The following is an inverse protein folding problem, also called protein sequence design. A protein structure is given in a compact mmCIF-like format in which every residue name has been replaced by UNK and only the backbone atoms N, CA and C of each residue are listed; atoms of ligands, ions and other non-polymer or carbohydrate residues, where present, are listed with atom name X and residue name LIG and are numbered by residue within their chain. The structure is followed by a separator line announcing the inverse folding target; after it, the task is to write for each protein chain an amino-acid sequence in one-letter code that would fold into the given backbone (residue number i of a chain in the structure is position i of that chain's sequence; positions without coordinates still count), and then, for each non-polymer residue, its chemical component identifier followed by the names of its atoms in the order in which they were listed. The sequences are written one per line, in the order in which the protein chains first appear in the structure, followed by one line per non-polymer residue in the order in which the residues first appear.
data_IF_293032675041
#
_entry.id   IF_293032675041
#
_cell.length_a   1.000
_cell.length_b   1.000
_cell.length_c   1.000
_cell.angle_alpha   90.00
_cell.angle_beta   90.00
_cell.angle_gamma   90.00
#
_symmetry.space_group_name_H-M   'P 1'
#
loop_
_entity.id
_entity.type
_entity.pdbx_description
1 polymer ?
#
# COMPACT_ATOMS: atom_id res chain seq x y z
N UNK A 1 8.04 -20.00 36.10
CA UNK A 1 8.50 -20.66 35.10
C UNK A 1 7.16 -21.61 34.57
N UNK A 2 6.91 -21.77 33.53
CA UNK A 2 5.53 -22.42 32.75
C UNK A 2 4.42 -21.34 31.68
N UNK A 3 5.26 -20.13 31.04
CA UNK A 3 3.69 -19.69 30.41
C UNK A 3 4.31 -19.88 28.79
N UNK A 4 5.59 -20.47 28.71
CA UNK A 4 5.71 -20.93 27.37
C UNK A 4 5.54 -22.48 26.80
N UNK A 5 4.58 -23.34 27.75
CA UNK A 5 3.52 -24.51 27.50
C UNK A 5 2.68 -24.28 26.15
N UNK A 6 2.75 -24.35 25.13
CA UNK A 6 1.69 -24.34 24.11
C UNK A 6 0.93 -23.32 23.63
N UNK A 7 1.94 -22.58 22.66
CA UNK A 7 1.11 -21.91 21.68
C UNK A 7 1.24 -22.67 20.49
N UNK A 8 -0.14 -23.03 20.36
CA UNK A 8 -0.95 -23.85 19.39
C UNK A 8 -0.44 -22.95 17.82
N UNK A 9 0.46 -23.74 16.85
CA UNK A 9 1.11 -22.46 15.88
C UNK A 9 -0.01 -22.00 15.45
N UNK A 10 -0.64 -20.17 15.29
CA UNK A 10 -1.55 -20.06 15.04
C UNK A 10 -1.25 -20.40 13.28
N UNK A 11 -2.58 -20.61 12.72
CA UNK A 11 -2.69 -20.95 11.31
C UNK A 11 -2.52 -19.96 10.21
N UNK A 12 -1.44 -20.52 9.47
CA UNK A 12 -1.12 -18.97 8.72
C UNK A 12 -2.11 -19.42 7.66
N UNK A 13 -2.87 -18.20 6.82
CA UNK A 13 -3.31 -17.76 6.24
C UNK A 13 -3.06 -16.92 4.72
N UNK A 14 -2.87 -17.52 3.97
CA UNK A 14 -2.41 -16.39 2.67
C UNK A 14 -3.49 -16.00 1.92
N UNK A 15 -3.71 -15.08 1.58
CA UNK A 15 -4.95 -14.82 0.60
C UNK A 15 -4.29 -15.20 -0.70
N UNK A 16 -5.62 -15.25 -1.38
CA UNK A 16 -5.19 -15.89 -2.81
C UNK A 16 -4.93 -14.43 -3.75
N UNK A 17 -3.82 -15.02 -4.53
CA UNK A 17 -3.23 -14.24 -5.51
C UNK A 17 -4.00 -13.23 -6.24
N UNK A 18 -3.52 -11.90 -6.43
CA UNK A 18 -3.80 -11.10 -7.46
C UNK A 18 -3.72 -11.45 -8.89
N UNK A 19 -4.71 -11.10 -9.74
CA UNK A 19 -4.81 -11.47 -11.06
C UNK A 19 -4.85 -9.95 -11.86
N UNK A 20 -4.74 -10.29 -13.23
CA UNK A 20 -5.16 -9.34 -14.31
C UNK A 20 -6.83 -9.37 -14.20
N UNK A 21 -7.13 -7.83 -14.14
CA UNK A 21 -8.89 -7.85 -13.84
C UNK A 21 -9.06 -7.79 -12.76
N UNK A 22 -8.88 -7.93 -11.82
CA UNK A 22 -8.96 -8.11 -10.33
C UNK A 22 -9.03 -6.55 -10.17
N UNK A 23 -10.38 -6.42 -8.82
CA UNK A 23 -10.28 -5.01 -7.96
C UNK A 23 -9.37 -5.24 -7.15
N UNK A 24 -8.99 -4.21 -6.76
CA UNK A 24 -7.77 -3.56 -5.91
C UNK A 24 -8.89 -2.31 -4.88
N UNK A 25 -9.17 -2.64 -3.80
CA UNK A 25 -9.88 -1.78 -2.71
C UNK A 25 -9.12 -0.46 -2.62
N UNK A 26 -9.17 0.70 -2.35
CA UNK A 26 -8.29 1.93 -1.98
C UNK A 26 -9.46 2.28 -0.84
N UNK A 27 -8.37 2.24 0.42
CA UNK A 27 -8.95 2.94 1.76
C UNK A 27 -8.10 3.92 2.61
N UNK A 28 -8.22 4.56 3.61
CA UNK A 28 -7.98 5.27 4.07
C UNK A 28 -7.88 5.34 5.10
N UNK A 29 -7.34 4.72 6.01
CA UNK A 29 -7.50 4.36 7.64
C UNK A 29 -6.50 5.18 8.55
N UNK A 30 -5.70 5.91 7.94
CA UNK A 30 -4.97 7.11 8.65
C UNK A 30 -5.25 8.42 8.90
N UNK A 31 -4.46 9.09 7.82
CA UNK A 31 -4.16 10.15 7.22
C UNK A 31 -5.19 10.51 6.20
N UNK A 32 -5.88 11.76 6.03
CA UNK A 32 -6.97 11.81 5.05
C UNK A 32 -6.08 12.87 3.79
N UNK A 33 -5.32 12.27 3.23
CA UNK A 33 -4.70 12.65 2.75
C UNK A 33 -4.92 12.67 1.31
N UNK A 34 -5.61 11.84 0.80
CA UNK A 34 -6.29 11.16 -0.20
C UNK A 34 -7.23 12.38 -0.77
N UNK A 35 -7.90 12.96 0.21
CA UNK A 35 -9.18 13.76 0.02
C UNK A 35 -8.37 15.35 0.07
N UNK A 36 -7.56 15.23 0.45
CA UNK A 36 -6.22 16.72 0.24
C UNK A 36 -5.71 16.67 -1.57
N UNK A 37 -5.65 15.51 -1.67
CA UNK A 37 -4.75 15.50 -3.17
C UNK A 37 -5.69 14.31 -3.84
N UNK A 38 -6.66 15.11 -4.77
CA UNK A 38 -7.05 14.21 -5.62
C UNK A 38 -6.75 13.66 -7.02
N UNK A 39 -5.77 14.76 -7.29
CA UNK A 39 -4.66 14.86 -8.68
C UNK A 39 -3.45 13.09 -8.41
N UNK A 40 -3.07 13.46 -7.14
CA UNK A 40 -2.64 11.72 -6.63
C UNK A 40 -3.20 10.58 -6.73
N UNK A 41 -4.20 11.21 -6.11
CA UNK A 41 -5.31 9.87 -6.28
C UNK A 41 -5.20 9.22 -7.60
N UNK A 42 -6.34 9.92 -8.49
CA UNK A 42 -6.15 10.24 -9.79
C UNK A 42 -5.30 9.61 -10.72
N UNK A 43 -3.76 9.89 -10.57
CA UNK A 43 -2.63 9.30 -11.08
C UNK A 43 -2.12 7.75 -10.87
N UNK A 44 -2.36 7.95 -9.22
CA UNK A 44 -2.37 6.67 -8.92
C UNK A 44 -3.35 5.01 -8.97
N UNK A 45 -4.60 5.62 -9.47
CA UNK A 45 -5.71 4.38 -10.01
C UNK A 45 -5.20 4.53 -11.34
N UNK A 46 -4.98 5.43 -11.99
CA UNK A 46 -4.68 5.24 -13.29
C UNK A 46 -3.11 4.34 -13.68
N UNK A 47 -2.57 4.65 -12.83
CA UNK A 47 -1.50 3.74 -12.95
C UNK A 47 -1.80 2.49 -12.64
N UNK A 48 -2.41 1.75 -11.54
CA UNK A 48 -2.99 0.42 -11.11
C UNK A 48 -3.93 0.16 -12.14
N UNK A 49 -4.81 1.00 -13.17
CA UNK A 49 -5.95 0.70 -14.30
C UNK A 49 -4.70 0.10 -15.29
N UNK A 50 -3.76 0.80 -15.51
CA UNK A 50 -2.75 0.43 -16.73
C UNK A 50 -1.94 -0.57 -16.26
N UNK A 51 -2.04 -1.08 -15.40
CA UNK A 51 -1.38 -2.45 -15.02
C UNK A 51 -2.08 -3.14 -15.09
N UNK A 52 -3.64 -3.23 -15.63
CA UNK A 52 -4.84 -4.27 -16.23
C UNK A 52 -5.47 -4.57 -14.62
N UNK A 53 -5.82 -3.45 -13.85
CA UNK A 53 -6.75 -4.25 -12.13
C UNK A 53 -7.58 -2.99 -12.44
N UNK A 54 -8.91 -3.17 -11.88
CA UNK A 54 -9.47 -2.12 -11.41
C UNK A 54 -9.56 -1.79 -10.10
N UNK A 55 -10.24 -0.58 -10.07
CA UNK A 55 -10.03 0.04 -9.05
C UNK A 55 -11.04 0.67 -8.05
N UNK A 56 -11.43 -0.06 -6.73
CA UNK A 56 -12.54 0.34 -6.10
C UNK A 56 -11.79 1.42 -5.35
N UNK A 57 -12.55 2.46 -4.88
CA UNK A 57 -12.03 3.48 -4.26
C UNK A 57 -13.62 3.51 -2.73
N UNK A 58 -12.92 3.26 -1.45
CA UNK A 58 -14.12 2.89 -0.24
C UNK A 58 -15.10 4.32 -0.27
N UNK A 59 -16.19 4.01 0.01
CA UNK A 59 -17.04 5.57 0.45
C UNK A 59 -16.22 6.98 1.09
N UNK A 60 -15.34 6.16 2.06
CA UNK A 60 -15.21 7.82 3.33
C UNK A 60 -13.27 7.84 2.76
N UNK A 61 -13.05 7.20 1.67
CA UNK A 61 -11.55 7.10 1.66
C UNK A 61 -11.09 8.35 1.30
N UNK A 62 -12.01 9.65 0.48
CA UNK A 62 -11.75 10.24 0.11
C UNK A 62 -12.06 11.46 0.66
N UNK A 63 -12.78 11.63 1.97
CA UNK A 63 -12.84 12.34 2.64
C UNK A 63 -11.93 13.28 3.61
N UNK A 64 -12.51 14.56 4.28
CA UNK A 64 -11.75 15.14 4.99
C UNK A 64 -11.96 15.31 6.72
N UNK A 65 -11.48 15.07 7.36
CA UNK A 65 -12.27 15.36 8.98
C UNK A 65 -11.10 15.67 9.60
N UNK A 66 -10.35 16.83 9.61
CA UNK A 66 -9.16 17.46 10.09
C UNK A 66 -7.80 16.18 9.71
N UNK A 67 -7.28 15.50 10.20
CA UNK A 67 -5.63 15.17 9.98
C UNK A 67 -6.53 13.66 9.35
N UNK A 68 -7.47 13.23 10.41
CA UNK A 68 -7.89 11.98 9.40
C UNK A 68 -8.66 11.93 8.14
N UNK A 69 -9.00 10.73 7.50
CA UNK A 69 -9.99 10.59 6.50
C UNK A 69 -11.57 10.79 6.73
N UNK A 70 -11.75 10.35 7.98
CA UNK A 70 -13.12 10.10 8.57
C UNK A 70 -13.61 10.04 10.19
N UNK A 71 -14.19 9.65 10.73
CA UNK A 71 -14.39 9.28 11.91
C UNK A 71 -13.94 7.58 11.81
N UNK A 72 -14.12 7.10 13.07
CA UNK A 72 -13.22 5.53 13.17
C UNK A 72 -14.60 4.58 12.78
N UNK A 73 -15.78 4.73 12.86
CA UNK A 73 -16.91 4.04 12.26
C UNK A 73 -16.38 4.28 10.44
N UNK A 74 -16.46 5.12 10.34
CA UNK A 74 -16.34 5.23 8.61
C UNK A 74 -14.99 4.85 8.30
N UNK A 75 -14.26 4.48 8.77
CA UNK A 75 -13.42 4.16 8.35
C UNK A 75 -12.73 2.66 8.32
N UNK A 76 -13.46 2.17 9.56
CA UNK A 76 -13.97 0.62 9.49
C UNK A 76 -15.03 0.38 8.93
N UNK A 77 -15.85 0.90 8.74
CA UNK A 77 -16.86 0.28 7.58
C UNK A 77 -16.04 0.29 6.43
N UNK A 78 -15.10 1.49 5.59
CA UNK A 78 -14.65 1.52 4.45
C UNK A 78 -13.73 0.05 4.10
N UNK A 79 -12.43 -0.55 5.63
CA UNK A 79 -12.29 -1.60 5.86
C UNK A 79 -12.94 -2.98 5.47
N UNK A 80 -14.42 -2.89 6.11
CA UNK A 80 -14.92 -4.29 6.12
C UNK A 80 -15.14 -4.51 4.91
N UNK A 81 -16.24 -3.57 4.17
CA UNK A 81 -16.83 -3.34 3.33
C UNK A 81 -15.83 -3.89 2.14
N UNK A 82 -14.76 -3.30 1.96
CA UNK A 82 -13.38 -4.18 1.04
C UNK A 82 -13.37 -5.53 1.45
N UNK A 83 -13.15 -6.01 2.69
CA UNK A 83 -12.96 -7.19 3.15
C UNK A 83 -14.51 -8.33 2.40
N UNK A 84 -15.21 -7.84 2.88
CA UNK A 84 -16.83 -8.63 2.71
C UNK A 84 -16.80 -8.64 1.11
N UNK A 85 -16.47 -7.76 0.59
CA UNK A 85 -16.76 -7.62 -0.85
C UNK A 85 -16.05 -9.09 -1.81
N UNK A 86 -16.39 -10.20 -2.27
CA UNK A 86 -15.85 -10.60 -2.67
C UNK A 86 -15.01 -10.83 -4.25
N UNK A 87 -15.31 -9.41 -5.02
CA UNK A 87 -14.95 -9.36 -6.16
C UNK A 87 -13.66 -8.14 -5.60
N UNK A 88 -13.36 -7.81 -4.73
CA UNK A 88 -12.47 -6.95 -3.89
C UNK A 88 -10.91 -8.53 -3.88
N UNK A 89 -9.89 -7.83 -4.38
CA UNK A 89 -8.97 -9.05 -4.02
C UNK A 89 -7.35 -8.68 -3.35
N UNK A 90 -7.60 -7.27 -3.48
CA UNK A 90 -6.43 -6.36 -2.54
C UNK A 90 -6.83 -5.00 -2.03
N UNK A 91 -6.43 -5.01 -0.87
CA UNK A 91 -7.12 -3.84 -0.03
C UNK A 91 -5.92 -2.81 -0.42
N UNK A 92 -5.10 -1.82 -0.72
CA UNK A 92 -4.28 -0.96 -0.87
C UNK A 92 -5.08 0.34 -0.16
N UNK A 93 -4.12 0.58 1.29
CA UNK A 93 -4.29 2.16 1.75
C UNK A 93 -3.41 2.89 1.11
N UNK A 94 -4.34 4.55 1.59
CA UNK A 94 -4.08 5.22 0.42
C UNK A 94 -3.00 6.13 0.73
N UNK A 95 -2.56 6.00 2.40
CA UNK A 95 -1.65 6.49 2.70
C UNK A 95 -1.33 6.35 4.20
N UNK A 96 -0.35 5.95 4.88
CA UNK A 96 -0.05 6.02 6.66
C UNK A 96 -0.73 7.19 7.23
N UNK A 97 -0.04 7.77 8.20
CA UNK A 97 -0.23 8.61 9.16
C UNK A 97 0.27 8.55 10.36
N UNK A 98 -0.72 8.61 11.37
CA UNK A 98 -0.82 8.24 13.05
C UNK A 98 -1.96 7.89 13.54
N UNK A 99 -3.25 7.25 13.14
CA UNK A 99 -4.18 7.34 13.69
C UNK A 99 -4.86 5.92 13.31
N UNK A 100 -4.45 4.92 12.57
CA UNK A 100 -4.59 3.43 11.94
C UNK A 100 -5.37 2.65 13.61
N UNK A 101 -4.44 2.63 14.65
CA UNK A 101 -4.61 2.32 15.57
C UNK A 101 -6.02 2.32 16.38
N UNK A 102 -7.26 3.20 16.07
CA UNK A 102 -8.12 3.81 16.60
C UNK A 102 -9.04 2.89 15.68
N UNK A 103 -8.36 2.53 15.04
CA UNK A 103 -9.47 1.47 14.42
C UNK A 103 -9.60 -0.01 14.98
N UNK A 104 -8.72 -0.11 15.50
CA UNK A 104 -8.52 -1.14 16.30
C UNK A 104 -9.32 -2.29 17.35
N UNK A 105 -10.05 -1.17 18.68
CA UNK A 105 -11.08 -1.79 19.13
C UNK A 105 -12.36 -1.95 18.40
N UNK A 106 -12.67 -1.47 17.35
CA UNK A 106 -13.82 -2.06 16.31
C UNK A 106 -13.90 -2.52 15.35
N UNK A 107 -12.56 -2.87 14.98
CA UNK A 107 -12.23 -3.93 13.67
C UNK A 107 -12.87 -5.51 14.05
N UNK A 108 -13.54 -6.19 13.19
CA UNK A 108 -14.23 -7.48 13.01
C UNK A 108 -12.88 -8.46 12.74
N UNK A 109 -12.18 -8.78 13.89
CA UNK A 109 -11.10 -9.85 13.34
C UNK A 109 -11.98 -11.27 12.58
N UNK A 110 -12.66 -11.90 13.10
CA UNK A 110 -13.67 -13.05 12.77
C UNK A 110 -14.22 -12.69 11.43
N UNK A 111 -14.87 -11.82 11.06
CA UNK A 111 -15.23 -11.80 9.29
C UNK A 111 -13.85 -11.42 9.05
N UNK A 112 -13.03 -11.07 9.08
CA UNK A 112 -11.47 -10.45 8.27
C UNK A 112 -10.90 -11.96 7.91
N UNK A 113 -10.91 -12.42 9.10
CA UNK A 113 -10.37 -14.50 9.34
C UNK A 113 -11.14 -15.12 8.13
N UNK A 114 -12.39 -15.03 8.25
CA UNK A 114 -13.18 -15.25 6.98
C UNK A 114 -13.17 -15.05 5.91
N UNK A 115 -13.06 -13.82 5.52
CA UNK A 115 -12.78 -13.34 4.28
C UNK A 115 -11.22 -12.93 3.66
N UNK A 116 -10.62 -14.07 3.77
CA UNK A 116 -9.03 -13.55 3.17
C UNK A 116 -8.66 -12.98 2.06
N UNK A 117 -8.77 -11.41 2.00
CA UNK A 117 -8.56 -10.54 1.05
C UNK A 117 -6.90 -9.85 1.42
N UNK A 118 -5.71 -9.63 0.16
CA UNK A 118 -4.38 -8.95 0.56
C UNK A 118 -4.93 -7.42 1.26
N UNK A 119 -4.23 -7.34 2.53
CA UNK A 119 -3.85 -6.31 2.90
C UNK A 119 -2.22 -5.86 2.53
N UNK A 120 -2.57 -4.27 2.12
CA UNK A 120 -0.91 -3.62 1.67
C UNK A 120 -1.04 -1.76 2.13
N UNK A 121 0.21 -1.88 2.99
CA UNK A 121 0.45 -0.77 2.96
C UNK A 121 1.89 -0.51 3.71
N UNK A 122 2.56 0.65 4.30
CA UNK A 122 3.57 0.63 5.12
C UNK A 122 3.23 1.91 6.03
N UNK A 123 4.32 2.24 7.00
CA UNK A 123 4.39 3.28 7.73
C UNK A 123 3.42 3.24 8.82
N UNK A 124 2.25 3.78 9.47
CA UNK A 124 1.18 3.45 10.22
C UNK A 124 0.15 2.31 10.00
N UNK A 125 0.02 1.96 8.60
CA UNK A 125 -0.43 0.82 8.11
C UNK A 125 0.42 -0.47 8.96
N UNK A 126 1.53 -0.60 9.14
CA UNK A 126 1.94 -1.09 10.20
C UNK A 126 1.26 -2.09 11.32
N UNK A 127 0.51 -1.45 12.01
CA UNK A 127 -0.42 -1.13 13.15
C UNK A 127 -1.33 -1.95 12.29
N UNK A 128 -2.57 -1.68 11.50
CA UNK A 128 -3.11 -3.02 11.24
C UNK A 128 -2.73 -4.02 10.12
N UNK A 129 -1.59 -3.87 10.15
CA UNK A 129 -0.84 -5.55 9.31
C UNK A 129 -0.46 -6.37 10.11
N UNK A 130 0.29 -5.99 11.49
CA UNK A 130 0.78 -6.74 12.76
C UNK A 130 -0.66 -7.50 13.74
N UNK A 131 -1.89 -6.08 13.84
CA UNK A 131 -3.34 -6.68 14.48
C UNK A 131 -3.58 -7.57 13.69
N UNK A 132 -4.09 -7.34 12.35
CA UNK A 132 -4.38 -8.33 11.26
C UNK A 132 -3.79 -9.82 11.67
N UNK A 133 -2.90 -9.78 11.24
CA UNK A 133 -1.48 -10.87 11.47
C UNK A 133 -1.82 -11.38 12.53
N UNK A 134 -1.71 -10.84 13.48
CA UNK A 134 -1.61 -11.54 14.85
C UNK A 134 -2.59 -12.34 15.26
N UNK A 135 -3.93 -11.77 14.98
CA UNK A 135 -5.57 -12.13 15.53
C UNK A 135 -6.38 -12.76 14.38
N UNK A 136 -5.95 -12.38 13.26
CA UNK A 136 -6.45 -13.50 12.00
C UNK A 136 -5.60 -14.77 11.85
N UNK A 137 -4.51 -15.01 11.52
CA UNK A 137 -2.94 -15.76 10.90
C UNK A 137 -3.11 -15.13 9.35
N UNK A 138 -3.94 -14.08 8.78
CA UNK A 138 -3.69 -13.40 7.62
C UNK A 138 -2.72 -13.02 7.36
N UNK A 139 -2.08 -13.38 6.11
CA UNK A 139 -0.84 -13.01 5.75
C UNK A 139 -1.18 -11.66 5.06
N UNK A 140 -0.45 -10.49 5.31
CA UNK A 140 -0.37 -8.86 5.24
C UNK A 140 0.82 -8.61 4.72
N UNK A 141 0.47 -7.36 3.97
CA UNK A 141 2.12 -6.62 2.91
C UNK A 141 2.06 -5.45 3.26
N UNK A 142 3.92 -5.52 3.84
CA UNK A 142 4.27 -4.39 3.81
C UNK A 142 4.41 -3.74 2.30
N UNK A 143 4.20 -3.08 2.12
CA UNK A 143 4.37 -2.58 0.55
C UNK A 143 4.16 -1.35 0.24
N UNK A 144 4.13 -1.10 -1.31
CA UNK A 144 3.80 0.13 -1.78
C UNK A 144 2.13 1.18 -1.07
N UNK A 145 1.80 2.46 -0.85
CA UNK A 145 0.72 2.80 -0.88
C UNK A 145 0.14 3.84 -2.16
N UNK A 146 -1.02 4.12 -1.99
CA UNK A 146 -1.29 4.51 -3.06
C UNK A 146 -0.85 6.47 -4.19
N UNK A 147 -0.77 6.53 -2.56
CA UNK A 147 -0.19 8.01 -2.89
C UNK A 147 1.14 8.59 -3.19
N UNK A 148 2.14 7.47 -2.57
CA UNK A 148 3.72 7.33 -2.31
C UNK A 148 4.28 6.82 -3.83
N UNK A 149 3.56 5.62 -4.04
CA UNK A 149 4.39 4.65 -4.69
C UNK A 149 3.59 4.47 -6.18
N UNK A 150 2.15 4.36 -6.04
CA UNK A 150 1.69 4.12 -7.38
C UNK A 150 1.31 5.91 -8.08
N UNK A 151 0.79 6.80 -7.29
CA UNK A 151 1.43 8.17 -7.79
C UNK A 151 2.74 9.18 -7.43
N UNK A 152 3.55 7.85 -7.81
CA UNK A 152 4.99 8.33 -8.60
C UNK A 152 4.95 9.31 -9.70
N UNK A 153 5.41 9.92 -9.83
CA UNK A 153 6.11 10.78 -11.42
C UNK A 153 7.63 10.29 -11.98
N UNK A 154 7.29 9.94 -13.26
CA UNK A 154 6.08 9.98 -13.85
C UNK A 154 4.97 8.39 -14.17
N UNK A 155 6.01 7.46 -13.52
CA UNK A 155 6.00 6.27 -13.13
C UNK A 155 6.16 6.12 -11.61
N UNK A 156 5.33 4.91 -11.29
CA UNK A 156 6.04 4.23 -10.37
C UNK A 156 7.49 3.67 -10.47
N UNK A 157 8.23 3.39 -9.49
CA UNK A 157 9.57 2.93 -10.15
C UNK A 157 9.89 1.82 -10.15
N UNK A 158 10.23 1.48 -11.16
CA UNK A 158 10.41 -0.04 -12.38
C UNK A 158 10.32 -1.23 -10.75
N UNK A 159 11.77 -1.03 -9.99
CA UNK A 159 11.69 -2.06 -8.87
C UNK A 159 10.75 -2.26 -7.98
N UNK A 160 10.16 -1.43 -7.54
CA UNK A 160 9.11 -1.60 -6.81
C UNK A 160 7.51 -1.81 -7.38
N UNK A 161 7.28 -2.32 -8.55
CA UNK A 161 6.56 -2.52 -9.68
C UNK A 161 6.82 -3.83 -9.85
N UNK A 162 7.75 -4.51 -9.85
CA UNK A 162 8.48 -5.66 -10.38
C UNK A 162 8.16 -6.05 -8.48
N UNK A 163 8.77 -5.74 -7.63
CA UNK A 163 8.89 -6.52 -6.51
C UNK A 163 7.27 -6.87 -6.07
N UNK A 164 6.08 -5.86 -6.50
CA UNK A 164 4.74 -5.75 -6.41
C UNK A 164 4.42 -6.97 -7.28
N UNK A 165 4.54 -6.92 -8.67
CA UNK A 165 3.96 -8.17 -9.21
C UNK A 165 4.49 -9.20 -9.27
N UNK A 166 5.99 -9.76 -8.59
CA UNK A 166 6.51 -10.55 -8.02
C UNK A 166 6.18 -11.66 -6.92
N UNK A 167 5.61 -10.23 -5.82
CA UNK A 167 4.66 -10.80 -4.60
C UNK A 167 3.40 -11.13 -4.73
N UNK A 168 2.68 -10.54 -5.23
CA UNK A 168 1.17 -10.15 -5.36
C UNK A 168 0.67 -11.28 -6.70
N UNK A 169 1.03 -11.40 -7.61
CA UNK A 169 0.64 -12.08 -8.88
C UNK A 169 0.90 -13.35 -9.42
N UNK A 170 1.99 -13.79 -8.67
CA UNK A 170 2.68 -14.83 -9.04
C UNK A 170 2.58 -16.03 -7.69
N UNK A 171 2.61 -17.27 -8.75
CA UNK A 171 2.86 -18.49 -7.79
C UNK A 171 3.78 -19.26 -6.83
N UNK A 172 4.72 -18.32 -8.02
CA UNK A 172 6.75 -18.82 -7.36
C UNK A 172 6.68 -17.84 -6.73
N UNK A 173 7.77 -18.15 -5.76
CA UNK A 173 8.24 -17.54 -4.88
C UNK A 173 8.80 -16.34 -5.54
N UNK A 174 8.75 -15.33 -5.05
CA UNK A 174 9.66 -13.54 -5.06
C UNK A 174 10.47 -13.76 -5.51
N UNK A 175 11.87 -14.72 -5.25
CA UNK A 175 13.14 -15.11 -5.41
C UNK A 175 14.35 -14.12 -4.49
N UNK A 176 15.33 -13.94 -4.51
CA UNK A 176 16.00 -13.24 -3.92
C UNK A 176 15.73 -11.60 -4.36
N UNK A 177 15.67 -11.11 -2.69
CA UNK A 177 15.67 -9.01 -3.06
C UNK A 177 16.92 -8.69 -3.28
N UNK A 178 17.52 -8.32 -4.51
CA UNK A 178 18.44 -7.79 -4.61
C UNK A 178 18.29 -6.27 -4.70
N UNK A 179 19.33 -5.29 -4.00
CA UNK A 179 19.35 -3.97 -3.92
C UNK A 179 18.82 -3.33 -5.10
N UNK A 180 18.04 -2.31 -5.30
CA UNK A 180 17.58 -1.49 -6.32
C UNK A 180 18.56 -0.49 -6.77
N UNK A 181 19.01 -0.45 -8.38
CA UNK A 181 20.15 0.21 -8.63
C UNK A 181 19.98 2.19 -8.25
N UNK A 182 18.23 2.27 -8.04
CA UNK A 182 18.31 3.39 -7.80
C UNK A 182 17.40 4.06 -6.71
N UNK A 183 17.49 5.05 -5.82
CA UNK A 183 16.88 5.19 -4.86
C UNK A 183 16.29 6.70 -4.87
N UNK A 184 15.18 7.87 -4.36
CA UNK A 184 15.29 9.00 -3.55
C UNK A 184 14.14 9.08 -2.86
N UNK A 185 14.36 9.70 -1.92
CA UNK A 185 13.78 10.51 -0.75
C UNK A 185 13.60 12.56 -1.17
N UNK A 186 13.48 12.80 -2.62
CA UNK A 186 13.24 14.31 -2.59
C UNK A 186 12.23 14.52 -2.43
N UNK A 187 11.89 15.36 -1.50
CA UNK A 187 10.61 16.19 -1.42
C UNK A 187 10.65 17.34 -2.25
N UNK A 188 9.16 16.66 -2.91
CA UNK A 188 8.68 17.31 -4.01
C UNK A 188 6.86 17.85 -3.05
N UNK A 189 6.39 18.40 -3.57
CA UNK A 189 5.43 19.24 -3.05
C UNK A 189 4.10 18.75 -3.86
N UNK A 190 3.36 18.14 -3.03
CA UNK A 190 2.03 17.41 -3.59
C UNK A 190 1.12 18.57 -4.26
N UNK A 191 1.06 19.49 -3.45
CA UNK A 191 -0.04 20.49 -3.67
C UNK A 191 0.41 21.13 -4.55
N UNK A 192 1.43 21.28 -5.18
CA UNK A 192 1.66 21.65 -6.71
C UNK A 192 1.15 20.23 -7.82
N UNK A 193 0.76 20.87 -8.90
CA UNK A 193 -0.17 19.52 -9.69
C UNK A 193 1.26 19.86 -10.90
N UNK A 194 2.15 20.46 -10.71
CA UNK A 194 3.83 20.80 -11.72
C UNK A 194 4.49 19.91 -10.84
N UNK A 195 4.42 19.31 -9.47
CA UNK A 195 5.46 18.17 -8.73
C UNK A 195 4.89 16.80 -9.51
N UNK A 196 4.31 16.76 -10.64
CA UNK A 196 3.75 15.72 -11.55
C UNK A 196 4.17 15.71 -12.71
N UNK A 197 5.28 16.88 -12.76
CA UNK A 197 5.69 17.02 -14.35
C UNK A 197 7.04 16.83 -14.36
N UNK A 198 7.69 16.78 -12.89
CA UNK A 198 9.17 17.34 -12.79
C UNK A 198 9.05 15.54 -11.92
N UNK A 199 10.39 15.29 -12.99
CA UNK A 199 10.88 14.14 -12.39
C UNK A 199 11.96 14.08 -11.27
N UNK A 200 12.12 13.17 -10.24
CA UNK A 200 12.38 12.90 -8.91
C UNK A 200 13.94 12.25 -9.30
N UNK A 201 14.95 12.91 -8.42
CA UNK A 201 16.42 13.38 -8.41
C UNK A 201 16.79 11.49 -7.80
N UNK A 202 17.31 10.66 -8.96
CA UNK A 202 17.33 9.25 -8.49
C UNK A 202 18.81 9.99 -8.21
N UNK A 203 19.36 8.61 -6.91
CA UNK A 203 20.85 8.79 -6.58
C UNK A 203 21.08 7.24 -6.92
N UNK A 204 22.52 6.85 -7.44
CA UNK A 204 23.00 5.66 -7.87
C UNK A 204 23.09 4.76 -6.52
N UNK A 205 22.68 3.27 -5.90
CA UNK A 205 22.79 2.86 -4.87
C UNK A 205 24.59 2.25 -4.94
N UNK A 206 24.99 2.89 -3.90
CA UNK A 206 27.00 2.10 -4.02
C UNK A 206 26.77 1.60 -2.46
N UNK A 207 26.39 -0.21 -2.21
CA UNK A 207 26.76 -0.89 -1.58
C UNK A 207 25.24 -0.94 -0.68
N UNK A 208 25.15 -1.58 0.31
CA UNK A 208 23.81 -1.49 0.89
C UNK A 208 23.22 -0.59 2.25
N UNK A 209 24.23 0.47 2.59
CA UNK A 209 23.48 1.95 3.00
C UNK A 209 24.17 3.28 1.86
N UNK A 210 22.86 3.97 1.65
CA UNK A 210 22.99 4.43 0.37
C UNK A 210 23.73 5.65 0.27
N UNK A 211 24.79 5.72 0.00
CA UNK A 211 25.98 6.68 -0.13
C UNK A 211 26.13 6.96 -1.70
N UNK A 212 24.79 7.31 -2.15
CA UNK A 212 24.85 7.31 -3.43
C UNK A 212 25.26 8.82 -4.52
N UNK A 213 25.79 9.33 -5.14
CA UNK A 213 25.62 10.54 -5.82
C UNK A 213 24.57 10.88 -6.47
N UNK A 214 23.68 12.30 -6.05
CA UNK A 214 22.25 12.45 -6.77
C UNK A 214 22.58 12.77 -8.26
N UNK A 215 21.93 12.12 -9.01
CA UNK A 215 21.94 12.62 -10.59
C UNK A 215 21.18 13.65 -10.73
N UNK A 216 21.72 15.22 -12.05
CA UNK A 216 20.90 16.26 -12.24
C UNK A 216 19.35 15.31 -12.57
N UNK A 217 18.28 15.96 -13.06
CA UNK A 217 17.37 15.56 -13.23
C UNK A 217 17.02 15.16 -14.68
N UNK A 218 17.89 14.23 -15.20
CA UNK A 218 17.55 13.29 -16.15
C UNK A 218 16.47 12.44 -16.78
N UNK A 219 15.66 12.71 -17.86
CA UNK A 219 14.62 12.03 -18.12
C UNK A 219 15.21 10.24 -18.35
N UNK A 220 13.81 9.81 -17.06
CA UNK A 220 13.77 8.55 -17.44
C UNK A 220 13.52 8.08 -19.28
N UNK A 221 14.84 7.48 -19.58
CA UNK A 221 14.73 7.68 -20.92
C UNK A 221 13.24 6.34 -21.39
N UNK A 222 12.59 6.32 -22.38
CA UNK A 222 11.71 5.43 -21.86
C UNK A 222 12.13 3.78 -22.40
N UNK A 223 13.36 3.43 -22.49
CA UNK A 223 14.12 2.12 -22.87
C UNK A 223 15.22 1.89 -21.86
N UNK A 224 14.99 2.13 -20.48
CA UNK A 224 15.79 0.92 -19.59
C UNK A 224 15.10 -0.14 -19.09
#
# INVERSE_FOLDING_TARGET
MDHLANKKMQRIIKPPRLKLGDTIGIVSPSWGGAGMFPHRVETGVKYLESLGFKVRIAPHALNQHGFVSDTVENRVSDLHEMFLDPSVRAIVAAIGGNHSCHLLPQLDFDMIRAHPTILMGFSDITVLNVAIWTKTGLVTFNGPALLTDFAEYPRMLEYTEQSFINTLCRTEPPGNIEPSPWWTEEHLSWSQRETLSVLVILKHQKGLCGCGKALPRVPLSEDA
#
